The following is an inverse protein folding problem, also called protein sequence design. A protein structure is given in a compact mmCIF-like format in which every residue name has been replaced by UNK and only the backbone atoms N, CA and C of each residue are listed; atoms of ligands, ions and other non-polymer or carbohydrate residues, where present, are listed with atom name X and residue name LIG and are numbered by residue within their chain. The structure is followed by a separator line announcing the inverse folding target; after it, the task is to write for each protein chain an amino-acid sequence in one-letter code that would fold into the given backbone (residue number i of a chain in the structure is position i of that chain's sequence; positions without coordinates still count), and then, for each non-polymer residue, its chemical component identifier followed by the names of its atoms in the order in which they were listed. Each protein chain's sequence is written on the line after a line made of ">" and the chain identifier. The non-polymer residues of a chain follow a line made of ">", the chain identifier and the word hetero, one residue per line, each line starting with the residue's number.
data_IF_634084411314
#
_entry.id   IF_634084411314
#
_cell.length_a   1.000
_cell.length_b   1.000
_cell.length_c   1.000
_cell.angle_alpha   90.00
_cell.angle_beta   90.00
_cell.angle_gamma   90.00
#
_symmetry.space_group_name_H-M   'P 1'
#
loop_
_entity.id
_entity.type
_entity.pdbx_description
1 polymer ?
#
# COMPACT_ATOMS: atom_id res chain seq x y z
N UNK A 1 -0.17 6.62 0.16
CA UNK A 1 -0.06 6.07 1.64
C UNK A 1 -0.73 4.60 1.90
N UNK A 2 -0.39 3.78 3.01
CA UNK A 2 -1.09 2.87 3.08
C UNK A 2 -1.63 2.58 4.73
N UNK A 3 -3.33 2.48 4.51
CA UNK A 3 -3.96 2.79 5.50
C UNK A 3 -3.35 1.60 6.40
N UNK A 4 -3.83 1.56 8.06
CA UNK A 4 -3.41 0.37 8.67
C UNK A 4 -4.36 -1.00 8.07
N UNK A 5 -4.39 -1.88 8.73
CA UNK A 5 -5.49 -3.34 8.01
C UNK A 5 -6.89 -3.31 8.58
N UNK A 6 -7.99 -3.30 7.50
CA UNK A 6 -9.11 -3.25 8.11
C UNK A 6 -9.23 -4.37 8.44
N UNK A 7 -10.55 -4.20 9.02
CA UNK A 7 -11.08 -5.61 10.63
C UNK A 7 -11.24 -7.05 9.53
N UNK A 8 -11.33 -6.73 7.87
CA UNK A 8 -11.25 -8.04 7.43
C UNK A 8 -10.05 -8.19 6.02
N UNK A 9 -9.06 -7.75 7.17
CA UNK A 9 -7.76 -7.98 6.10
C UNK A 9 -7.66 -6.77 5.09
N UNK A 10 -6.63 -7.11 5.13
CA UNK A 10 -6.41 -6.20 4.07
C UNK A 10 -5.92 -4.23 3.87
N UNK A 11 -5.27 -3.25 3.54
CA UNK A 11 -5.21 -2.33 3.25
C UNK A 11 -5.40 -1.05 2.37
N UNK A 12 -6.08 -0.35 2.59
CA UNK A 12 -6.74 0.60 1.99
C UNK A 12 -5.38 1.42 1.38
N UNK A 13 -5.48 2.06 -0.27
CA UNK A 13 -3.89 2.21 -0.58
C UNK A 13 -5.06 3.70 -0.75
N UNK A 14 -3.56 5.09 -0.97
CA UNK A 14 -4.26 6.36 -1.18
C UNK A 14 -2.93 7.19 -1.77
N UNK A 15 -3.17 7.59 -3.16
CA UNK A 15 -1.85 8.64 -3.80
C UNK A 15 -3.07 9.65 -4.26
N UNK A 16 -2.10 10.47 -4.13
CA UNK A 16 -2.58 12.62 -4.02
C UNK A 16 -4.19 12.61 -4.13
N UNK A 17 -4.50 11.72 -2.64
CA UNK A 17 -5.67 11.76 -1.90
C UNK A 17 -6.97 11.11 -2.71
N UNK A 18 -6.42 10.48 -3.73
CA UNK A 18 -7.29 9.24 -4.58
C UNK A 18 -7.22 8.01 -4.00
N UNK A 19 -8.59 7.09 -3.68
CA UNK A 19 -8.45 5.77 -3.24
C UNK A 19 -7.32 4.72 -4.85
N UNK A 20 -7.18 4.14 -4.16
CA UNK A 20 -6.14 3.43 -5.27
C UNK A 20 -7.37 1.96 -5.29
N UNK A 21 -7.88 1.57 -3.95
CA UNK A 21 -8.23 0.21 -3.96
C UNK A 21 -7.93 -0.27 -2.53
N UNK A 22 -7.86 -1.74 -2.39
CA UNK A 22 -7.50 -2.63 -1.32
C UNK A 22 -6.97 -3.61 -1.58
N UNK A 23 -5.39 -3.24 -0.99
CA UNK A 23 -4.28 -4.66 -1.39
C UNK A 23 -4.43 -5.66 0.01
N UNK A 24 -4.15 -6.75 -0.89
CA UNK A 24 -4.41 -7.78 0.79
C UNK A 24 -2.75 -8.45 0.60
N UNK A 25 -1.61 -7.87 -0.04
CA UNK A 25 -0.33 -8.10 -0.31
C UNK A 25 0.58 -7.30 -0.89
N UNK A 26 1.84 -7.34 -0.71
CA UNK A 26 2.88 -6.42 -1.32
C UNK A 26 2.69 -6.40 -2.87
N UNK A 27 2.36 -7.47 -3.74
CA UNK A 27 1.93 -7.62 -4.97
C UNK A 27 0.75 -6.78 -5.67
N UNK A 28 -0.22 -6.79 -4.83
CA UNK A 28 -1.87 -5.89 -4.99
C UNK A 28 -1.06 -4.31 -4.69
N UNK A 29 -0.31 -4.25 -4.24
CA UNK A 29 0.22 -2.75 -3.55
C UNK A 29 1.35 -2.21 -5.27
N UNK A 30 2.04 -3.18 -5.05
CA UNK A 30 3.00 -2.95 -6.53
C UNK A 30 2.14 -2.62 -7.65
N UNK A 31 1.14 -3.81 -7.83
CA UNK A 31 -0.16 -3.62 -9.29
C UNK A 31 -0.33 -2.12 -8.67
N UNK A 32 -0.85 -1.87 -7.95
CA UNK A 32 -1.84 -0.39 -7.56
C UNK A 32 -0.71 0.69 -7.95
N UNK A 33 0.82 0.51 -7.53
CA UNK A 33 2.07 1.57 -7.74
C UNK A 33 2.07 1.61 -9.28
N UNK A 34 2.50 0.60 -9.78
CA UNK A 34 2.61 0.81 -11.40
C UNK A 34 1.09 0.99 -11.89
N UNK A 35 0.22 1.06 -11.93
CA UNK A 35 -1.09 1.73 -12.57
C UNK A 35 -1.14 3.00 -12.39
N UNK A 36 -0.24 4.03 -11.39
CA UNK A 36 -0.28 5.13 -10.92
C UNK A 36 1.03 5.53 -11.52
N UNK A 37 1.71 5.14 -12.51
CA UNK A 37 3.06 5.93 -13.26
C UNK A 37 4.25 5.33 -12.56
N UNK A 38 3.91 4.60 -11.23
CA UNK A 38 5.48 4.49 -10.70
C UNK A 38 6.32 3.24 -10.97
N UNK A 39 7.62 3.28 -12.11
CA UNK A 39 8.18 2.11 -12.30
C UNK A 39 8.82 2.21 -10.89
N UNK A 40 9.45 -0.11 -11.24
CA UNK A 40 10.35 -0.42 -10.13
C UNK A 40 9.91 -0.08 -8.71
N UNK A 41 7.79 -0.05 -9.39
CA UNK A 41 7.31 -0.17 -7.79
C UNK A 41 7.73 -1.33 -6.33
N UNK A 42 8.42 -2.71 -6.86
CA UNK A 42 9.20 -3.33 -5.98
C UNK A 42 10.41 -2.33 -4.69
N UNK A 43 10.76 -1.67 -5.59
CA UNK A 43 12.03 -1.08 -4.50
C UNK A 43 11.60 0.34 -3.89
N UNK A 44 10.28 0.54 -4.54
CA UNK A 44 9.95 1.47 -3.44
C UNK A 44 8.78 1.61 -2.57
N UNK A 45 8.55 0.36 -2.13
CA UNK A 45 8.03 -0.46 -0.95
C UNK A 45 8.33 0.23 0.15
N UNK A 46 9.72 0.01 0.27
CA UNK A 46 10.59 0.71 1.24
C UNK A 46 10.86 2.21 1.50
N UNK A 47 10.77 3.06 0.64
CA UNK A 47 11.09 4.12 0.70
C UNK A 47 10.23 5.14 0.96
N UNK A 48 10.37 5.01 2.27
CA UNK A 48 9.04 6.42 3.00
C UNK A 48 9.03 7.99 2.34
N UNK A 49 9.83 8.09 1.40
CA UNK A 49 9.83 9.27 0.82
C UNK A 49 8.39 8.87 -0.62
N UNK A 50 7.97 7.62 -1.10
CA UNK A 50 7.07 7.49 -1.66
C UNK A 50 6.19 6.72 -1.15
N UNK A 51 6.54 5.38 0.29
CA UNK A 51 5.09 4.85 0.45
C UNK A 51 5.26 4.75 1.58
N UNK A 52 4.19 5.79 2.12
CA UNK A 52 4.19 6.01 3.73
C UNK A 52 2.97 4.76 4.09
N UNK A 53 3.17 4.34 5.45
CA UNK A 53 2.65 3.23 6.07
C UNK A 53 2.25 3.34 7.29
N UNK A 54 0.57 3.20 7.56
CA UNK A 54 0.08 3.88 8.94
C UNK A 54 -0.33 2.53 9.77
N UNK A 55 -0.42 2.78 10.99
CA UNK A 55 -0.79 1.82 11.59
C UNK A 55 0.15 0.62 11.93
N UNK A 56 0.01 -0.49 12.22
CA UNK A 56 0.84 -1.49 12.14
C UNK A 56 1.88 -1.83 11.22
N UNK A 57 3.16 -2.20 11.12
CA UNK A 57 3.91 -3.35 10.59
C UNK A 57 3.72 -2.98 8.93
N UNK A 58 4.69 -2.23 8.26
CA UNK A 58 4.93 -2.47 7.02
C UNK A 58 4.86 -4.34 6.21
N UNK A 59 4.03 -4.19 5.18
CA UNK A 59 3.78 -5.34 4.62
C UNK A 59 3.21 -6.61 5.46
N UNK A 60 2.44 -6.02 6.30
CA UNK A 60 1.55 -6.72 7.42
C UNK A 60 -0.14 -6.29 6.81
N UNK A 61 -0.77 -7.65 6.64
CA UNK A 61 -1.84 -6.87 5.65
C UNK A 61 -3.04 -7.43 6.46
N UNK A 62 -2.66 -8.83 7.42
CA UNK A 62 -3.81 -9.39 8.27
C UNK A 62 -4.90 -8.26 9.21
N UNK A 63 -5.51 -8.76 9.51
CA UNK A 63 -6.82 -7.85 10.85
C UNK A 63 -5.89 -7.39 12.01
N UNK A 64 -5.61 -6.56 11.93
CA UNK A 64 -5.28 -5.58 13.47
C UNK A 64 -6.22 -6.41 14.57
#
# INVERSE_FOLDING_TARGET
>A
MVHPPSGTGGRRVTARGESLGMAFSDEDLIEFLGRAGLPDAEELLDDPAWVKWRGADAHHYEAA
#
